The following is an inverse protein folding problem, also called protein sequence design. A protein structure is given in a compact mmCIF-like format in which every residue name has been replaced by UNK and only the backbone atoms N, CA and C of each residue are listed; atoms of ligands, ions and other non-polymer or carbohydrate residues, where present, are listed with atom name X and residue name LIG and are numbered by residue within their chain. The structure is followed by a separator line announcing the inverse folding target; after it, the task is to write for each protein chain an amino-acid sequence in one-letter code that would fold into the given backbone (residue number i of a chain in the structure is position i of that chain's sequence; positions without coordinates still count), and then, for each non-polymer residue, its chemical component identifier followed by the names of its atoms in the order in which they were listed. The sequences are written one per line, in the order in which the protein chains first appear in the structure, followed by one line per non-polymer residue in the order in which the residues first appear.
data_IF_000184579563
#
_entry.id   IF_000184579563
#
_cell.length_a   1.000
_cell.length_b   1.000
_cell.length_c   1.000
_cell.angle_alpha   90.00
_cell.angle_beta   90.00
_cell.angle_gamma   90.00
#
_symmetry.space_group_name_H-M   'P 1'
#
loop_
_entity.id
_entity.type
_entity.pdbx_description
1 polymer ?
#
# COMPACT_ATOMS: atom_id res chain seq x y z
N UNK A 1 -8.75 -19.97 17.81
CA UNK A 1 -7.22 -18.92 17.49
C UNK A 1 -6.06 -19.83 17.64
N UNK A 2 -5.82 -20.33 18.58
CA UNK A 2 -4.45 -21.07 18.95
C UNK A 2 -4.12 -22.24 18.13
N UNK A 3 -5.42 -22.97 17.55
CA UNK A 3 -4.89 -23.70 16.79
C UNK A 3 -4.27 -23.15 15.23
N UNK A 4 -5.33 -22.33 14.86
CA UNK A 4 -4.55 -21.79 13.47
C UNK A 4 -3.70 -20.93 13.63
N UNK A 5 -3.27 -20.55 14.74
CA UNK A 5 -1.82 -19.71 15.02
C UNK A 5 -0.58 -20.98 14.95
N UNK A 6 -1.33 -21.62 16.11
CA UNK A 6 -0.17 -23.01 16.13
C UNK A 6 0.18 -23.81 14.62
N UNK A 7 -0.97 -23.76 13.85
CA UNK A 7 -0.87 -23.98 12.02
C UNK A 7 0.11 -23.41 11.56
N UNK A 8 0.04 -21.91 11.78
CA UNK A 8 0.70 -20.85 10.91
C UNK A 8 2.25 -21.00 11.63
N UNK A 9 2.12 -20.95 12.67
CA UNK A 9 3.94 -20.93 13.58
C UNK A 9 4.78 -22.52 12.99
N UNK A 10 4.03 -24.01 13.35
CA UNK A 10 4.95 -25.26 12.38
C UNK A 10 4.56 -24.99 10.86
N UNK A 11 4.19 -24.03 10.23
CA UNK A 11 4.34 -24.05 8.50
C UNK A 11 5.24 -23.39 8.47
N UNK A 12 5.37 -22.08 8.79
CA UNK A 12 6.79 -21.40 8.81
C UNK A 12 8.38 -21.76 9.53
N UNK A 13 8.29 -22.70 10.68
CA UNK A 13 9.36 -22.97 11.58
C UNK A 13 9.75 -24.67 10.65
N UNK A 14 8.96 -25.24 9.80
CA UNK A 14 9.03 -26.44 9.00
C UNK A 14 9.93 -25.73 7.38
N UNK A 15 9.40 -24.89 7.83
CA UNK A 15 10.50 -23.79 5.98
C UNK A 15 9.80 -24.61 4.86
N UNK A 16 8.45 -25.09 5.21
CA UNK A 16 7.39 -25.39 3.97
C UNK A 16 6.72 -24.09 3.89
N UNK A 17 7.38 -23.30 3.20
CA UNK A 17 6.17 -22.28 2.62
C UNK A 17 5.04 -21.96 1.68
N UNK A 18 4.20 -22.79 2.10
CA UNK A 18 2.65 -23.38 1.52
C UNK A 18 2.29 -22.04 1.85
N UNK A 19 2.16 -20.88 0.98
CA UNK A 19 1.38 -19.29 1.18
C UNK A 19 0.33 -20.01 1.35
N UNK A 20 -0.40 -20.87 0.21
CA UNK A 20 -2.09 -20.85 0.24
C UNK A 20 -2.53 -21.31 1.57
N UNK A 21 -1.53 -21.91 2.54
CA UNK A 21 -1.94 -22.79 3.62
C UNK A 21 -2.35 -21.37 4.30
N UNK A 22 -0.93 -20.92 4.90
CA UNK A 22 -0.70 -19.60 5.56
C UNK A 22 -1.95 -18.73 5.35
N UNK A 23 -2.08 -18.05 4.28
CA UNK A 23 -3.57 -17.22 4.03
C UNK A 23 -4.98 -18.05 4.39
N UNK A 24 -4.83 -19.11 4.28
CA UNK A 24 -6.22 -20.12 4.24
C UNK A 24 -6.27 -19.96 5.93
N UNK A 25 -5.30 -20.13 7.42
CA UNK A 25 -5.28 -20.27 8.34
C UNK A 25 -5.33 -18.53 8.67
N UNK A 26 -4.84 -17.28 8.08
CA UNK A 26 -4.97 -15.96 8.78
C UNK A 26 -6.47 -15.99 8.31
N UNK A 27 -6.76 -16.10 7.40
CA UNK A 27 -8.72 -16.01 7.46
C UNK A 27 -9.62 -16.78 8.66
N UNK A 28 -9.48 -17.91 8.71
CA UNK A 28 -9.46 -18.82 9.80
C UNK A 28 -9.63 -17.95 11.05
N UNK A 29 -8.24 -17.43 11.41
CA UNK A 29 -8.04 -16.56 12.64
C UNK A 29 -9.02 -15.24 12.57
N UNK A 30 -9.41 -14.30 11.34
CA UNK A 30 -9.99 -13.31 11.34
C UNK A 30 -11.40 -13.82 11.33
N UNK A 31 -11.93 -15.02 10.50
CA UNK A 31 -13.11 -15.45 11.40
C UNK A 31 -13.25 -15.01 12.55
N UNK A 32 -12.57 -16.08 13.68
CA UNK A 32 -13.27 -16.42 14.58
C UNK A 32 -13.36 -14.83 15.98
N UNK A 33 -12.22 -13.79 15.10
CA UNK A 33 -12.26 -12.86 15.70
C UNK A 33 -14.01 -12.08 15.32
N UNK A 34 -14.24 -12.02 13.99
CA UNK A 34 -15.34 -11.31 13.53
C UNK A 34 -16.38 -12.22 14.67
N UNK A 35 -16.12 -13.45 14.79
CA UNK A 35 -17.59 -14.17 14.98
C UNK A 35 -17.49 -13.96 17.02
N UNK A 36 -16.76 -13.45 17.69
CA UNK A 36 -16.43 -12.45 18.74
C UNK A 36 -16.83 -11.20 18.98
N UNK A 37 -16.89 -10.47 17.91
CA UNK A 37 -17.19 -9.38 18.04
C UNK A 37 -18.20 -9.22 17.56
N UNK A 38 -18.51 -7.56 18.49
CA UNK A 38 -20.45 -7.18 19.36
C UNK A 38 -20.31 -5.96 17.98
N UNK A 39 -19.59 -5.00 17.33
CA UNK A 39 -20.12 -3.93 16.56
C UNK A 39 -19.78 -4.89 15.26
N UNK A 40 -21.39 -4.50 15.08
CA UNK A 40 -21.73 -4.99 13.24
C UNK A 40 -20.76 -4.48 12.08
N UNK A 41 -20.27 -2.97 12.00
CA UNK A 41 -19.80 -2.69 11.39
C UNK A 41 -17.63 -3.37 11.03
N UNK A 42 -17.14 -3.91 12.42
CA UNK A 42 -16.37 -4.02 12.56
C UNK A 42 -16.10 -5.74 12.34
N UNK A 43 -17.28 -6.26 12.46
CA UNK A 43 -17.62 -7.37 12.16
C UNK A 43 -17.68 -7.64 10.59
N UNK A 44 -18.28 -6.78 10.02
CA UNK A 44 -18.58 -7.03 8.31
C UNK A 44 -17.06 -6.88 7.68
N UNK A 45 -16.33 -5.59 8.30
CA UNK A 45 -14.70 -5.90 7.75
C UNK A 45 -13.76 -6.49 7.95
N UNK A 46 -14.17 -7.37 9.08
CA UNK A 46 -13.20 -8.68 9.87
C UNK A 46 -13.43 -9.77 8.19
N UNK A 47 -14.95 -9.64 8.39
CA UNK A 47 -15.37 -11.07 7.47
C UNK A 47 -15.35 -10.68 5.86
N UNK A 48 -15.10 -9.30 5.35
CA UNK A 48 -14.53 -9.21 3.98
C UNK A 48 -13.03 -9.28 3.94
N UNK A 49 -12.31 -8.95 4.91
CA UNK A 49 -10.84 -9.09 5.09
C UNK A 49 -10.49 -10.51 4.78
N UNK A 50 -11.30 -11.27 5.73
CA UNK A 50 -10.86 -13.09 5.54
C UNK A 50 -11.77 -13.72 4.23
N UNK A 51 -12.68 -12.76 4.01
CA UNK A 51 -12.81 -13.78 2.08
C UNK A 51 -11.83 -13.27 1.56
N UNK A 52 -11.24 -11.89 1.76
CA UNK A 52 -10.11 -11.50 0.27
C UNK A 52 -8.54 -12.14 0.61
N UNK A 53 -8.67 -12.85 2.23
CA UNK A 53 -7.67 -13.73 2.17
C UNK A 53 -7.69 -15.04 1.35
N UNK A 54 -8.75 -15.35 1.14
CA UNK A 54 -8.54 -16.71 0.42
C UNK A 54 -8.89 -16.72 -0.83
N UNK A 55 -8.97 -14.92 -1.96
CA UNK A 55 -8.63 -14.76 -2.83
C UNK A 55 -7.45 -14.36 -3.06
N UNK A 56 -6.93 -13.89 -2.64
CA UNK A 56 -5.25 -12.73 -2.95
C UNK A 56 -4.44 -13.88 -2.03
N UNK A 57 -3.08 -13.85 -2.05
CA UNK A 57 -2.29 -13.82 -3.46
C UNK A 57 -2.64 -14.78 -4.72
N UNK A 58 -3.51 -15.98 -4.29
CA UNK A 58 -3.21 -16.80 -4.88
C UNK A 58 -4.20 -16.68 -5.98
N UNK A 59 -5.00 -15.93 -6.31
CA UNK A 59 -5.90 -15.57 -7.45
C UNK A 59 -5.35 -14.13 -7.81
N UNK A 60 -5.64 -13.67 -9.21
CA UNK A 60 -5.37 -12.21 -9.47
C UNK A 60 -6.74 -11.32 -8.09
N UNK A 61 -6.69 -9.95 -8.11
CA UNK A 61 -7.57 -9.37 -7.09
C UNK A 61 -8.58 -8.63 -8.25
N UNK A 62 -9.82 -8.95 -7.80
CA UNK A 62 -11.49 -8.49 -8.64
C UNK A 62 -11.47 -6.99 -7.76
N UNK A 63 -11.30 -6.82 -6.59
CA UNK A 63 -11.53 -5.12 -6.09
C UNK A 63 -10.20 -4.43 -5.64
N UNK A 64 -10.55 -3.45 -5.38
CA UNK A 64 -9.54 -2.47 -5.13
C UNK A 64 -9.08 -2.72 -3.70
N UNK A 65 -10.36 -3.18 -2.93
CA UNK A 65 -9.62 -3.87 -1.79
C UNK A 65 -8.19 -4.84 -1.59
N UNK A 66 -8.80 -6.21 -2.43
CA UNK A 66 -7.95 -7.31 -2.40
C UNK A 66 -6.71 -6.47 -3.37
N UNK A 67 -7.08 -5.75 -4.37
CA UNK A 67 -5.39 -5.13 -4.89
C UNK A 67 -4.57 -4.67 -3.73
N UNK A 68 -5.42 -3.66 -2.86
CA UNK A 68 -4.16 -3.07 -1.68
C UNK A 68 -4.17 -3.95 -0.90
N UNK A 69 -4.55 -5.28 -0.90
CA UNK A 69 -4.32 -6.25 0.38
C UNK A 69 -3.32 -7.09 -0.65
N UNK A 70 -3.26 -7.42 -1.72
CA UNK A 70 -1.86 -8.54 -2.42
C UNK A 70 -0.85 -7.42 -2.76
N UNK A 71 -0.93 -6.03 -2.21
CA UNK A 71 0.11 -5.47 -2.19
C UNK A 71 0.99 -5.47 -1.03
N UNK A 72 -0.02 -5.47 -0.28
CA UNK A 72 0.50 -5.22 1.66
C UNK A 72 0.93 -6.70 1.62
N UNK A 73 0.56 -7.71 0.91
CA UNK A 73 0.89 -8.96 1.03
C UNK A 73 2.17 -9.16 0.50
N UNK A 74 2.89 -8.84 -0.44
CA UNK A 74 3.89 -8.72 -1.58
C UNK A 74 4.81 -7.89 -0.87
N UNK A 75 4.73 -7.02 -0.41
CA UNK A 75 5.75 -5.71 0.73
C UNK A 75 5.95 -6.50 2.28
N UNK A 76 5.12 -7.55 2.77
CA UNK A 76 5.47 -7.74 3.71
C UNK A 76 6.22 -9.07 3.58
N UNK A 77 5.93 -10.18 2.18
CA UNK A 77 6.99 -10.86 1.92
C UNK A 77 8.21 -10.35 1.44
N UNK A 78 8.00 -9.46 0.81
CA UNK A 78 9.61 -9.13 0.82
C UNK A 78 10.50 -8.35 1.94
N UNK A 79 9.80 -7.79 3.02
CA UNK A 79 10.06 -7.35 3.82
C UNK A 79 10.85 -8.39 4.75
N UNK A 80 10.32 -9.77 5.18
CA UNK A 80 10.75 -11.23 5.31
C UNK A 80 11.65 -11.60 4.78
N UNK A 81 11.38 -12.10 3.22
CA UNK A 81 12.32 -13.01 2.48
C UNK A 81 14.37 -11.94 2.25
N UNK A 82 13.87 -10.69 1.82
CA UNK A 82 14.83 -9.89 1.65
C UNK A 82 15.50 -8.79 2.47
N UNK A 83 14.63 -8.52 3.53
CA UNK A 83 15.30 -8.03 4.64
C UNK A 83 15.61 -6.70 4.05
N UNK A 84 14.64 -6.11 3.26
CA UNK A 84 15.23 -4.46 2.35
C UNK A 84 14.85 -3.18 3.10
N UNK A 85 15.75 -2.56 3.33
CA UNK A 85 15.22 -1.38 4.10
C UNK A 85 14.96 -0.21 3.19
N UNK A 86 14.50 -0.56 1.50
CA UNK A 86 13.57 0.38 0.57
C UNK A 86 12.67 -0.39 -0.50
N UNK A 87 11.86 -0.86 0.11
CA UNK A 87 10.34 -1.66 -0.98
C UNK A 87 9.89 -0.37 -0.98
N UNK A 88 10.39 0.37 -2.16
CA UNK A 88 9.09 1.29 -2.59
C UNK A 88 7.44 0.19 -4.03
N UNK A 89 6.45 1.69 -3.20
CA UNK A 89 5.11 0.41 -3.97
C UNK A 89 5.21 1.28 -5.57
N UNK A 90 6.33 2.03 -5.89
CA UNK A 90 6.53 1.84 -7.54
C UNK A 90 5.51 2.58 -7.68
N UNK A 91 4.86 2.72 -9.17
CA UNK A 91 3.67 3.10 -9.58
C UNK A 91 2.51 3.32 -9.24
N UNK A 92 2.14 3.36 -7.87
CA UNK A 92 1.01 3.33 -7.40
C UNK A 92 -0.15 3.34 -7.99
N UNK A 93 -0.72 4.64 -8.53
CA UNK A 93 -1.51 4.87 -9.22
C UNK A 93 -1.62 4.49 -10.50
N UNK A 94 -0.81 3.65 -11.13
CA UNK A 94 -1.15 3.82 -12.44
C UNK A 94 -1.49 2.02 -12.46
N UNK A 95 -0.96 1.01 -11.23
CA UNK A 95 -1.55 -0.25 -11.30
C UNK A 95 -2.67 -0.55 -10.16
N UNK A 96 -2.80 0.26 -9.76
CA UNK A 96 -4.25 0.33 -8.48
C UNK A 96 -5.33 1.03 -9.25
N UNK A 97 -4.76 1.52 -10.76
CA UNK A 97 -5.99 2.62 -11.61
C UNK A 97 -7.18 1.89 -11.62
N UNK A 98 -6.90 0.90 -12.39
CA UNK A 98 -8.07 -0.38 -13.03
C UNK A 98 -8.97 -0.63 -11.67
N UNK A 99 -8.61 -1.09 -10.68
CA UNK A 99 -9.41 -1.65 -9.52
C UNK A 99 -10.15 -0.17 -8.68
N UNK A 100 -9.37 0.48 -8.58
CA UNK A 100 -10.15 1.67 -8.41
C UNK A 100 -11.24 2.47 -9.10
N UNK A 101 -10.94 2.64 -10.55
CA UNK A 101 -11.79 3.16 -11.65
C UNK A 101 -12.95 2.19 -11.49
N UNK A 102 -12.89 0.51 -11.30
CA UNK A 102 -14.01 -0.15 -11.48
C UNK A 102 -14.72 -0.04 -10.98
N UNK A 103 -14.13 -0.07 -9.18
CA UNK A 103 -15.25 -0.20 -8.22
C UNK A 103 -15.80 1.40 -7.27
N UNK A 104 -14.78 2.43 -7.75
CA UNK A 104 -15.51 3.60 -7.42
C UNK A 104 -16.28 4.86 -8.59
N UNK A 105 -15.75 4.40 -9.60
CA UNK A 105 -16.47 5.42 -11.07
C UNK A 105 -17.40 4.58 -11.82
N UNK A 106 -17.09 2.90 -12.52
CA UNK A 106 -17.79 2.37 -13.04
C UNK A 106 -18.97 1.70 -12.09
N UNK A 107 -18.62 0.61 -11.55
CA UNK A 107 -19.59 0.00 -10.43
C UNK A 107 -20.17 0.91 -9.63
N UNK A 108 -19.17 1.76 -8.72
CA UNK A 108 -19.87 2.19 -7.58
C UNK A 108 -20.11 1.57 -6.50
N UNK A 109 -19.12 0.38 -6.72
CA UNK A 109 -19.47 -0.25 -5.00
C UNK A 109 -18.87 0.54 -3.97
N UNK A 110 -18.40 0.91 -3.62
CA UNK A 110 -17.82 1.92 -3.18
C UNK A 110 -17.53 3.07 -3.48
N UNK A 111 -17.68 4.36 -2.35
CA UNK A 111 -16.94 5.20 -2.35
C UNK A 111 -15.72 6.23 -2.83
N UNK A 112 -15.86 7.22 -2.77
CA UNK A 112 -14.37 8.26 -2.82
C UNK A 112 -13.70 7.76 -1.20
N UNK A 113 -14.47 8.24 -0.84
CA UNK A 113 -13.90 8.22 0.91
C UNK A 113 -13.62 7.11 1.22
N UNK A 114 -15.12 6.28 1.53
CA UNK A 114 -14.24 4.60 2.06
C UNK A 114 -12.80 4.41 0.97
N UNK A 115 -12.32 4.47 -0.56
CA UNK A 115 -11.31 4.43 -0.88
C UNK A 115 -10.09 4.64 -0.72
N UNK A 116 -10.38 6.11 0.50
CA UNK A 116 -9.73 7.04 0.90
C UNK A 116 -9.18 6.62 2.14
N UNK A 117 -10.05 6.51 3.03
CA UNK A 117 -9.89 5.44 4.31
C UNK A 117 -9.28 4.39 4.40
N UNK A 118 -9.26 3.29 3.03
CA UNK A 118 -8.53 2.07 2.89
C UNK A 118 -6.91 2.79 2.18
N UNK A 119 -6.62 3.67 1.87
CA UNK A 119 -5.20 4.29 1.51
C UNK A 119 -5.28 4.55 2.82
N UNK A 120 -5.55 5.60 3.06
CA UNK A 120 -4.98 5.49 5.15
C UNK A 120 -4.98 4.75 5.73
N UNK A 121 -5.47 3.14 5.88
CA UNK A 121 -5.30 2.23 6.66
C UNK A 121 -3.85 1.73 6.13
N UNK A 122 -4.24 1.83 4.61
CA UNK A 122 -2.74 1.23 3.59
C UNK A 122 -1.02 2.10 4.51
N UNK A 123 -1.56 3.35 4.18
CA UNK A 123 -0.30 4.21 4.68
C UNK A 123 0.14 4.00 6.16
N UNK A 124 -0.87 3.91 7.39
CA UNK A 124 -0.74 3.31 8.23
C UNK A 124 -0.07 2.23 8.47
N UNK A 125 -0.44 0.80 7.95
CA UNK A 125 0.71 0.16 7.61
C UNK A 125 1.92 -0.23 7.63
N UNK A 126 2.06 1.09 6.66
CA UNK A 126 3.47 1.25 5.77
C UNK A 126 4.52 1.54 6.89
N UNK A 127 3.52 2.44 7.70
CA UNK A 127 4.55 2.95 9.06
C UNK A 127 4.40 1.69 10.60
N UNK A 128 4.17 0.93 10.07
CA UNK A 128 4.06 0.07 11.25
C UNK A 128 5.59 -1.38 10.85
N UNK A 129 5.95 -1.25 10.02
CA UNK A 129 6.98 -1.92 9.53
C UNK A 129 8.21 -1.57 10.26
N UNK A 130 9.16 -2.38 10.70
CA UNK A 130 10.65 -1.87 11.13
C UNK A 130 11.06 -3.26 11.15
N UNK A 131 12.41 -2.95 10.65
CA UNK A 131 13.33 -4.26 10.80
C UNK A 131 14.02 -3.97 12.12
N UNK A 132 14.40 -5.02 12.41
CA UNK A 132 15.75 -5.36 13.35
C UNK A 132 16.92 -5.62 12.24
N UNK A 133 17.52 -4.85 12.81
CA UNK A 133 19.12 -4.42 12.64
C UNK A 133 20.44 -4.90 13.26
N UNK A 134 21.64 -5.19 12.68
CA UNK A 134 22.61 -5.35 13.65
C UNK A 134 22.62 -3.64 14.05
N UNK A 135 23.68 -3.39 15.26
CA UNK A 135 24.47 -3.05 16.11
C UNK A 135 25.24 -1.47 15.08
N UNK A 136 25.61 -1.47 13.77
CA UNK A 136 26.30 -0.47 13.02
C UNK A 136 24.68 0.20 12.45
N UNK A 137 24.20 -0.75 11.44
CA UNK A 137 23.03 -0.44 10.77
C UNK A 137 22.43 0.73 11.56
N UNK A 138 21.62 0.14 13.06
CA UNK A 138 20.97 0.49 13.75
C UNK A 138 21.68 1.73 14.46
N UNK A 139 22.54 1.96 14.50
CA UNK A 139 23.40 3.63 14.64
C UNK A 139 23.59 4.23 13.45
N UNK A 140 23.72 3.52 12.57
CA UNK A 140 24.00 4.61 11.22
C UNK A 140 23.00 5.34 10.73
N UNK A 141 21.44 4.35 10.89
CA UNK A 141 20.38 4.81 10.48
C UNK A 141 19.29 5.21 11.42
N UNK A 142 20.01 5.43 12.76
CA UNK A 142 18.78 5.90 13.59
C UNK A 142 17.77 6.95 13.58
N UNK A 143 16.48 6.71 13.51
CA UNK A 143 15.77 8.09 13.34
C UNK A 143 14.88 8.34 12.11
N UNK A 144 15.92 7.02 11.02
CA UNK A 144 15.52 7.46 9.72
C UNK A 144 14.15 6.40 9.36
N UNK A 145 12.89 6.72 8.90
CA UNK A 145 12.32 5.52 8.44
C UNK A 145 12.80 4.98 7.42
N UNK A 146 12.07 3.69 7.00
CA UNK A 146 12.03 2.97 6.25
C UNK A 146 11.51 3.10 4.94
N UNK A 147 12.55 3.74 4.10
CA UNK A 147 12.21 4.77 2.55
C UNK A 147 11.04 3.81 1.61
N UNK A 148 10.08 3.51 2.00
CA UNK A 148 8.76 2.71 1.16
C UNK A 148 8.14 4.38 0.25
N UNK A 149 9.21 4.53 -0.59
CA UNK A 149 8.50 5.28 -1.87
C UNK A 149 7.37 4.77 -2.82
N UNK A 150 6.33 5.83 -2.43
CA UNK A 150 4.94 5.72 -3.61
C UNK A 150 4.70 6.54 -4.29
N UNK A 151 4.91 5.87 -5.47
CA UNK A 151 5.07 7.25 -6.69
C UNK A 151 3.63 7.58 -7.71
N UNK A 152 3.48 8.67 -8.10
CA UNK A 152 2.14 9.03 -8.52
C UNK A 152 2.80 9.82 -9.76
N UNK A 153 1.51 9.98 -10.97
CA UNK A 153 1.70 11.22 -11.74
C UNK A 153 2.92 10.46 -12.68
N UNK A 154 3.57 11.64 -13.89
CA UNK A 154 4.51 11.15 -15.15
C UNK A 154 3.26 11.02 -15.96
N UNK A 155 4.33 9.87 -17.06
CA UNK A 155 4.20 9.92 -18.59
C UNK A 155 3.94 8.24 -18.91
N UNK A 156 2.75 8.14 -19.31
CA UNK A 156 2.67 6.27 -20.19
C UNK A 156 3.50 6.24 -20.90
N UNK A 157 3.71 5.08 -20.92
CA UNK A 157 4.26 4.40 -22.41
C UNK A 157 4.44 4.96 -23.66
N UNK A 158 3.32 5.79 -24.10
CA UNK A 158 2.89 6.59 -25.00
C UNK A 158 3.08 7.81 -24.87
N UNK A 159 3.87 8.50 -23.83
CA UNK A 159 4.15 9.72 -24.00
C UNK A 159 3.41 10.95 -23.16
N UNK A 160 1.97 9.99 -23.29
CA UNK A 160 0.73 10.56 -22.42
C UNK A 160 0.95 11.37 -21.03
N UNK A 161 0.38 12.02 -20.53
CA UNK A 161 -0.36 12.72 -19.24
C UNK A 161 -0.34 10.97 -18.63
N UNK A 162 0.09 10.67 -17.37
CA UNK A 162 -0.29 9.11 -16.49
C UNK A 162 -1.02 9.77 -15.35
N UNK A 163 -1.55 11.06 -15.03
CA UNK A 163 -2.06 11.45 -13.87
C UNK A 163 -3.70 11.21 -14.04
N UNK A 164 -3.85 10.25 -13.00
CA UNK A 164 -5.64 10.29 -12.75
C UNK A 164 -6.05 10.38 -11.09
N UNK A 165 -7.66 10.28 -11.57
CA UNK A 165 -7.81 10.98 -9.83
C UNK A 165 -7.26 9.88 -8.20
N UNK A 166 -6.72 9.08 -8.80
CA UNK A 166 -6.27 7.80 -7.65
C UNK A 166 -4.98 8.72 -7.18
N UNK A 167 -3.88 9.33 -8.45
CA UNK A 167 -2.90 10.24 -7.87
C UNK A 167 -2.99 11.19 -7.22
N UNK A 168 -4.49 12.22 -7.67
CA UNK A 168 -4.71 13.21 -6.06
C UNK A 168 -5.21 12.31 -5.07
N UNK A 169 -5.99 11.33 -4.83
CA UNK A 169 -6.59 10.59 -3.61
C UNK A 169 -5.55 10.20 -2.70
N UNK A 170 -3.75 9.33 -3.35
CA UNK A 170 -2.94 9.32 -2.77
C UNK A 170 -2.30 10.46 -1.83
N UNK A 171 -2.00 11.60 -3.01
CA UNK A 171 -1.61 12.92 -1.95
C UNK A 171 -2.73 13.12 -0.97
N UNK A 172 -3.90 13.10 -1.09
CA UNK A 172 -4.66 13.42 0.25
C UNK A 172 -4.79 12.62 1.38
N UNK A 173 -4.37 11.22 1.01
CA UNK A 173 -4.18 10.51 1.92
C UNK A 173 -3.35 11.24 2.67
N UNK A 174 -1.95 10.60 1.83
CA UNK A 174 -0.84 11.43 2.71
C UNK A 174 -0.77 12.95 3.47
N UNK A 175 -1.53 13.60 2.94
CA UNK A 175 -1.98 15.45 3.69
C UNK A 175 -2.63 14.71 4.83
N UNK A 176 -3.57 14.09 5.09
CA UNK A 176 -4.43 13.67 5.87
C UNK A 176 -3.83 13.11 7.31
N UNK A 177 -3.11 12.61 6.85
CA UNK A 177 -2.44 11.64 8.25
C UNK A 177 -1.20 12.13 8.29
N UNK A 178 -0.42 12.53 7.61
CA UNK A 178 0.87 13.61 7.76
C UNK A 178 1.85 12.65 8.64
N UNK A 179 1.86 11.12 7.96
CA UNK A 179 3.01 10.02 8.18
C UNK A 179 3.97 10.03 7.63
N UNK A 180 5.20 9.62 8.16
CA UNK A 180 6.32 9.85 7.52
C UNK A 180 6.48 8.68 6.29
N UNK A 181 5.67 7.88 6.27
CA UNK A 181 5.75 6.77 5.24
C UNK A 181 4.34 6.62 4.70
N UNK A 182 4.03 5.89 3.40
CA UNK A 182 5.24 6.38 2.40
C UNK A 182 5.87 7.58 2.12
N UNK A 183 6.90 7.32 1.59
CA UNK A 183 7.32 9.00 1.19
C UNK A 183 6.98 8.50 -0.26
N UNK A 184 6.10 10.08 -0.33
CA UNK A 184 5.26 10.30 -1.81
C UNK A 184 6.29 10.74 -2.93
N UNK A 185 6.34 10.54 -4.10
CA UNK A 185 6.95 11.06 -4.95
C UNK A 185 6.52 11.07 -6.39
N UNK A 186 6.16 12.54 -6.75
CA UNK A 186 5.15 13.10 -7.82
C UNK A 186 6.34 13.21 -8.87
N UNK A 187 6.09 12.15 -10.09
CA UNK A 187 6.82 12.28 -11.33
C UNK A 187 6.68 13.38 -12.10
N UNK A 188 7.36 14.56 -12.38
CA UNK A 188 6.60 15.63 -13.35
C UNK A 188 7.12 16.08 -14.92
N UNK A 189 6.47 15.74 -15.96
CA UNK A 189 6.84 16.44 -17.45
C UNK A 189 6.22 17.54 -17.88
N UNK A 190 6.45 17.68 -18.65
CA UNK A 190 6.15 19.30 -19.31
C UNK A 190 4.53 19.16 -19.30
N UNK A 191 3.52 18.04 -19.83
CA UNK A 191 2.61 17.81 -19.85
C UNK A 191 1.88 17.81 -18.70
N UNK A 192 2.62 17.52 -17.49
CA UNK A 192 1.95 17.41 -15.85
C UNK A 192 0.70 18.06 -15.46
N UNK A 193 -0.67 18.14 -14.96
CA UNK A 193 -1.12 18.86 -14.65
C UNK A 193 -0.64 19.62 -13.55
N UNK A 194 -1.20 21.43 -13.52
CA UNK A 194 -0.70 22.41 -12.62
C UNK A 194 -1.07 21.68 -11.53
N UNK A 195 -2.52 21.28 -11.61
CA UNK A 195 -3.39 21.33 -10.32
C UNK A 195 -2.50 20.11 -9.31
N UNK A 196 -2.32 18.94 -9.90
CA UNK A 196 -1.19 18.04 -9.26
C UNK A 196 -0.17 18.74 -8.19
N UNK A 197 0.93 19.51 -9.00
CA UNK A 197 1.91 20.04 -8.73
C UNK A 197 1.53 20.87 -7.57
N UNK A 198 0.73 21.56 -7.64
CA UNK A 198 0.31 22.97 -6.87
C UNK A 198 -0.36 21.91 -5.46
N UNK A 199 -0.86 20.77 -6.06
CA UNK A 199 -1.75 19.93 -4.85
C UNK A 199 -0.33 19.75 -3.56
N UNK A 200 0.79 19.15 -4.69
CA UNK A 200 2.03 18.98 -3.79
C UNK A 200 2.48 20.32 -3.61
N UNK A 201 2.56 21.68 -3.79
CA UNK A 201 3.39 22.41 -3.40
C UNK A 201 2.84 22.50 -2.01
N UNK A 202 1.35 22.24 -1.64
CA UNK A 202 0.36 22.73 -0.76
C UNK A 202 0.58 22.01 -0.07
N UNK A 203 0.92 20.91 0.21
CA UNK A 203 1.52 20.01 1.39
C UNK A 203 2.25 20.11 1.80
N UNK A 204 3.82 20.92 1.13
CA UNK A 204 4.94 21.15 1.59
C UNK A 204 5.00 22.55 2.24
N UNK A 205 4.23 23.51 1.58
CA UNK A 205 4.13 24.53 2.49
C UNK A 205 3.18 24.63 3.67
N UNK A 206 2.07 23.30 3.97
CA UNK A 206 2.10 22.85 5.17
C UNK A 206 2.63 22.47 6.31
N UNK A 207 3.81 22.43 5.61
CA UNK A 207 5.15 21.58 6.60
C UNK A 207 5.08 20.16 6.58
N UNK A 208 4.47 19.63 5.34
CA UNK A 208 4.95 18.35 5.35
C UNK A 208 6.49 18.25 4.58
N UNK A 209 7.17 16.80 4.97
CA UNK A 209 8.13 16.32 4.37
C UNK A 209 8.07 16.18 2.74
N UNK A 210 7.05 15.91 2.65
CA UNK A 210 6.53 15.02 1.40
C UNK A 210 5.42 16.17 0.67
N UNK A 211 5.45 16.21 -0.70
CA UNK A 211 5.88 15.11 -1.90
C UNK A 211 7.28 15.43 -1.88
N UNK A 212 8.39 14.43 -2.71
CA UNK A 212 9.63 14.68 -3.63
C UNK A 212 8.66 15.15 -5.36
N UNK A 213 9.30 15.77 -5.56
CA UNK A 213 9.03 16.05 -7.26
C UNK A 213 10.61 15.47 -7.94
N UNK A 214 10.08 14.48 -9.21
CA UNK A 214 10.96 13.69 -9.97
C UNK A 214 10.72 13.99 -11.44
N UNK A 215 11.77 14.73 -12.00
CA UNK A 215 11.62 15.24 -13.56
C UNK A 215 12.25 14.10 -14.25
N UNK A 216 10.76 13.39 -15.06
CA UNK A 216 10.72 11.96 -16.04
C UNK A 216 12.11 12.57 -16.51
N UNK A 217 12.26 13.70 -17.48
CA UNK A 217 13.33 13.90 -18.69
C UNK A 217 14.72 13.09 -17.73
N UNK A 218 14.78 13.56 -16.53
CA UNK A 218 16.09 13.19 -15.93
C UNK A 218 16.18 11.80 -15.88
N UNK A 219 15.12 11.39 -15.27
CA UNK A 219 15.41 10.12 -15.19
C UNK A 219 15.41 9.07 -16.39
N UNK A 220 14.70 9.14 -17.32
CA UNK A 220 14.83 8.77 -18.54
C UNK A 220 16.31 8.77 -19.32
N UNK A 221 16.75 9.85 -18.82
CA UNK A 221 18.38 9.99 -19.55
C UNK A 221 19.12 9.45 -18.82
N UNK A 222 18.92 8.98 -18.12
CA UNK A 222 20.04 7.78 -17.18
C UNK A 222 19.97 6.47 -17.15
N UNK A 223 18.65 6.26 -17.87
CA UNK A 223 18.18 4.29 -18.15
C UNK A 223 19.42 4.33 -19.98
#
# INVERSE_FOLDING_TARGET
MEECQRNIDNTVSTGKEDQEKIDYWKACIIQCQAASCTDEKRKKELLTIAENCRVVPENPPQTFWQALQMVWFAHVYFQIAVCTTACGFGRFDQYMWPYYKKDVIDEKNITQDEALEMLECFYLKACEVYEVRDKWYATSFAGYPMWEILVVGGQTPDGKDATNELSYLCLEAANQLKTTQPVMAVRTWEGTPEELIRKGCKMIQEGQANPGFFNDYAAMKMT
#
